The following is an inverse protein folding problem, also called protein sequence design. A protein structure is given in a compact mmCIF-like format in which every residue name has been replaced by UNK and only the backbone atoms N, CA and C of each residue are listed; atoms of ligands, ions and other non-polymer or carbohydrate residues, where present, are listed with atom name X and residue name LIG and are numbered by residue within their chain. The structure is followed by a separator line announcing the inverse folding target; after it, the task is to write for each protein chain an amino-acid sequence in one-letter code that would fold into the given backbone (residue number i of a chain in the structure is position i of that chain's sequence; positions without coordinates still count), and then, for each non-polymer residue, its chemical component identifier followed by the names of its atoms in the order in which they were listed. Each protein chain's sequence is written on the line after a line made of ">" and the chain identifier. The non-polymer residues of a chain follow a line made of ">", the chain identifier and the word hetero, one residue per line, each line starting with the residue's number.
data_IF_602807189198
#
_entry.id   IF_602807189198
#
_cell.length_a   1.000
_cell.length_b   1.000
_cell.length_c   1.000
_cell.angle_alpha   90.00
_cell.angle_beta   90.00
_cell.angle_gamma   90.00
#
_symmetry.space_group_name_H-M   'P 1'
#
loop_
_entity.id
_entity.type
_entity.pdbx_description
1 polymer ?
#
# COMPACT_ATOMS: atom_id res chain seq x y z
N UNK A 1 -28.93 -22.24 52.45
CA UNK A 1 -28.96 -24.07 52.55
C UNK A 1 -28.44 -24.44 51.23
N UNK A 2 -27.50 -24.13 50.49
CA UNK A 2 -26.97 -25.51 49.68
C UNK A 2 -27.45 -25.61 48.25
N UNK A 3 -26.97 -25.64 47.32
CA UNK A 3 -25.81 -26.44 46.44
C UNK A 3 -25.38 -25.79 45.16
N UNK A 4 -24.65 -25.85 45.25
CA UNK A 4 -23.27 -25.59 43.93
C UNK A 4 -23.89 -26.99 42.92
N UNK A 5 -23.80 -27.14 41.72
CA UNK A 5 -23.71 -28.32 40.98
C UNK A 5 -22.73 -27.70 39.89
N UNK A 6 -21.60 -28.70 39.35
CA UNK A 6 -20.52 -28.24 38.77
C UNK A 6 -20.56 -29.26 37.63
N UNK A 7 -20.55 -29.44 36.43
CA UNK A 7 -20.23 -30.74 35.46
C UNK A 7 -19.44 -30.40 34.51
N UNK A 8 -17.88 -30.47 33.95
CA UNK A 8 -17.34 -30.99 33.71
C UNK A 8 -17.58 -31.57 32.34
N UNK A 9 -16.53 -31.32 31.19
CA UNK A 9 -15.59 -32.39 30.31
C UNK A 9 -16.50 -32.93 29.13
N UNK A 10 -16.57 -32.84 27.58
CA UNK A 10 -15.69 -33.78 27.43
C UNK A 10 -15.00 -33.17 25.51
N UNK A 11 -13.45 -33.20 25.62
CA UNK A 11 -13.02 -33.71 24.30
C UNK A 11 -13.33 -35.30 24.37
N UNK A 12 -13.60 -35.18 22.36
CA UNK A 12 -13.45 -36.60 22.07
C UNK A 12 -12.98 -35.83 20.45
N UNK A 13 -11.35 -36.46 20.13
CA UNK A 13 -10.85 -36.67 18.93
C UNK A 13 -11.51 -38.42 18.93
N UNK A 14 -11.54 -38.74 17.15
CA UNK A 14 -11.41 -39.86 16.45
C UNK A 14 -12.09 -39.48 15.21
N UNK A 15 -11.13 -40.02 14.33
CA UNK A 15 -10.63 -40.97 13.79
C UNK A 15 -10.46 -40.77 11.99
N UNK A 16 -9.46 -40.88 11.17
CA UNK A 16 -8.83 -41.59 10.23
C UNK A 16 -9.81 -42.17 9.35
N UNK A 17 -9.21 -42.49 7.89
CA UNK A 17 -8.10 -42.72 6.87
C UNK A 17 -8.44 -42.76 5.53
N UNK A 18 -7.56 -42.72 4.63
CA UNK A 18 -6.59 -43.16 3.91
C UNK A 18 -7.35 -43.02 2.23
N UNK A 19 -6.27 -42.74 1.20
CA UNK A 19 -6.48 -43.87 -0.07
C UNK A 19 -6.27 -43.34 -0.99
N UNK A 20 -4.98 -43.49 -1.74
CA UNK A 20 -4.23 -43.82 -2.94
C UNK A 20 -4.43 -43.19 -3.92
N UNK A 21 -2.56 -42.10 -4.11
CA UNK A 21 -1.75 -43.15 -5.20
C UNK A 21 -1.65 -43.27 -6.35
N UNK A 22 -1.32 -42.36 -7.62
CA UNK A 22 -0.41 -42.88 -8.66
C UNK A 22 -1.17 -42.86 -10.03
N UNK A 23 -0.75 -41.93 -11.08
CA UNK A 23 0.16 -42.85 -12.04
C UNK A 23 0.12 -40.90 -13.22
N UNK A 24 1.20 -41.50 -13.79
CA UNK A 24 2.42 -40.39 -14.35
C UNK A 24 1.51 -40.20 -15.84
N UNK A 25 1.93 -38.81 -16.76
CA UNK A 25 1.81 -38.70 -18.02
C UNK A 25 3.23 -38.03 -18.61
N UNK A 26 3.71 -37.86 -18.92
CA UNK A 26 5.06 -37.27 -19.48
C UNK A 26 4.15 -36.61 -21.09
N UNK A 27 4.40 -35.66 -21.40
CA UNK A 27 4.78 -35.13 -22.66
C UNK A 27 5.36 -33.70 -22.63
N UNK A 28 6.34 -33.98 -23.20
CA UNK A 28 7.83 -32.93 -23.83
C UNK A 28 7.03 -32.14 -24.71
N UNK A 29 7.22 -30.98 -24.60
CA UNK A 29 6.98 -30.05 -25.95
C UNK A 29 8.12 -28.56 -25.26
N UNK A 30 9.26 -28.79 -26.14
CA UNK A 30 9.85 -27.39 -26.17
C UNK A 30 9.41 -26.26 -26.76
N UNK A 31 8.84 -25.36 -26.02
CA UNK A 31 9.28 -23.83 -26.94
C UNK A 31 9.82 -23.14 -26.00
N UNK A 32 11.38 -22.61 -26.42
CA UNK A 32 11.91 -21.90 -25.87
C UNK A 32 11.42 -20.29 -25.51
N UNK A 33 11.22 -19.71 -24.87
CA UNK A 33 11.35 -17.89 -24.76
C UNK A 33 12.04 -17.61 -23.79
N UNK A 34 13.37 -17.34 -23.70
CA UNK A 34 13.79 -16.81 -23.22
C UNK A 34 14.16 -16.01 -22.13
N UNK A 35 14.12 -16.53 -20.87
CA UNK A 35 14.39 -15.94 -19.44
C UNK A 35 15.42 -15.27 -18.96
N UNK A 36 15.44 -13.96 -19.93
CA UNK A 36 16.35 -13.01 -19.40
C UNK A 36 16.83 -13.21 -17.92
N UNK A 37 17.65 -13.72 -17.78
CA UNK A 37 18.39 -13.39 -16.10
C UNK A 37 18.79 -11.82 -16.31
N UNK A 38 18.11 -11.14 -15.49
CA UNK A 38 18.62 -9.70 -14.85
C UNK A 38 19.18 -9.93 -14.36
N UNK A 39 20.29 -9.98 -14.20
CA UNK A 39 21.64 -9.50 -12.79
C UNK A 39 20.95 -9.43 -11.59
N UNK A 40 21.67 -9.93 -10.52
CA UNK A 40 21.06 -9.95 -9.28
C UNK A 40 21.93 -8.06 -8.85
N UNK A 41 20.94 -7.27 -8.51
CA UNK A 41 21.11 -6.01 -8.07
C UNK A 41 22.24 -6.36 -6.66
N UNK A 42 23.90 -6.02 -6.56
CA UNK A 42 24.22 -6.16 -5.64
C UNK A 42 23.62 -6.30 -4.34
N UNK A 43 24.27 -7.26 -3.40
CA UNK A 43 23.87 -7.56 -1.90
C UNK A 43 24.08 -6.05 -1.06
N UNK A 44 23.01 -5.12 -1.21
CA UNK A 44 22.85 -4.14 -0.54
C UNK A 44 22.77 -4.48 1.05
N UNK A 45 23.61 -3.70 1.84
CA UNK A 45 23.52 -4.35 3.59
C UNK A 45 21.79 -3.87 4.09
N UNK A 46 21.18 -5.15 4.19
CA UNK A 46 19.91 -5.56 5.07
C UNK A 46 19.41 -3.72 5.61
N UNK A 47 18.42 -3.08 5.10
CA UNK A 47 18.15 -1.85 5.86
C UNK A 47 16.78 -2.50 6.78
N UNK A 48 17.39 -1.47 8.24
CA UNK A 48 16.49 -1.86 9.20
C UNK A 48 15.69 -0.74 9.28
N UNK A 49 13.99 -1.05 9.23
CA UNK A 49 12.94 0.29 9.32
C UNK A 49 12.44 -0.49 10.69
N UNK A 50 11.88 0.53 11.33
CA UNK A 50 11.46 0.06 12.92
C UNK A 50 12.31 -1.20 13.60
N UNK A 51 11.22 -1.93 13.45
CA UNK A 51 11.06 -3.23 14.03
C UNK A 51 11.83 -4.59 13.10
N UNK A 52 12.07 -4.13 11.67
CA UNK A 52 12.23 -5.35 11.33
C UNK A 52 13.16 -4.78 9.97
N UNK A 53 14.11 -5.62 9.86
CA UNK A 53 15.08 -5.88 8.73
C UNK A 53 14.56 -6.19 7.16
N UNK A 54 14.89 -5.02 6.43
CA UNK A 54 14.31 -5.73 4.76
C UNK A 54 15.77 -6.25 3.79
N UNK A 55 15.86 -7.04 3.30
CA UNK A 55 16.95 -7.90 2.23
C UNK A 55 17.36 -6.70 1.27
N UNK A 56 15.88 -6.69 0.57
CA UNK A 56 15.48 -6.08 -0.70
C UNK A 56 14.11 -4.65 -0.49
N UNK A 57 14.25 -3.94 -1.53
CA UNK A 57 13.14 -2.93 -1.96
C UNK A 57 11.83 -3.78 -2.09
N UNK A 58 12.41 -4.94 -2.77
CA UNK A 58 10.65 -5.57 -2.98
C UNK A 58 10.18 -6.21 -2.05
N UNK A 59 11.30 -6.86 -0.74
CA UNK A 59 10.14 -7.21 0.55
C UNK A 59 9.98 -6.07 1.37
N UNK A 60 10.35 -5.03 1.19
CA UNK A 60 10.00 -3.61 1.56
C UNK A 60 8.63 -3.41 1.42
N UNK A 61 8.82 -3.49 0.03
CA UNK A 61 7.67 -3.03 -1.15
C UNK A 61 6.34 -3.93 -0.45
N UNK A 62 6.52 -5.12 -0.45
CA UNK A 62 5.54 -6.13 -0.59
C UNK A 62 4.72 -5.93 1.07
N UNK A 63 5.82 -5.65 1.92
CA UNK A 63 5.08 -5.55 2.79
C UNK A 63 4.37 -4.27 3.61
N UNK A 64 4.75 -3.13 2.86
CA UNK A 64 3.45 -2.45 3.00
C UNK A 64 2.51 -2.23 2.59
N UNK A 65 2.91 -2.48 1.20
CA UNK A 65 1.62 -3.26 -0.15
C UNK A 65 0.39 -4.46 1.14
N UNK A 66 1.06 -5.16 1.13
CA UNK A 66 -0.15 -6.33 1.98
C UNK A 66 -0.86 -5.29 2.96
N UNK A 67 -0.23 -5.12 4.14
CA UNK A 67 -0.40 -3.93 5.22
C UNK A 67 -1.57 -2.69 4.49
N UNK A 68 -1.05 -2.46 3.18
CA UNK A 68 -2.30 -1.38 3.27
C UNK A 68 -3.55 -2.15 2.79
N UNK A 69 -3.46 -3.35 2.08
CA UNK A 69 -4.65 -3.76 1.04
C UNK A 69 -5.41 -4.66 2.39
N UNK A 70 -4.89 -5.01 3.26
CA UNK A 70 -5.05 -6.14 4.11
C UNK A 70 -6.14 -5.32 5.42
N UNK A 71 -5.68 -4.82 5.79
CA UNK A 71 -6.01 -3.58 6.55
C UNK A 71 -7.62 -2.97 6.84
N UNK A 72 -8.03 -2.96 7.86
CA UNK A 72 -9.61 -2.16 7.43
C UNK A 72 -9.55 -0.73 7.52
N UNK A 73 -10.06 0.05 6.49
CA UNK A 73 -10.37 1.10 6.33
C UNK A 73 -10.71 2.06 7.41
N UNK A 74 -10.28 3.12 7.93
CA UNK A 74 -10.58 4.08 8.91
C UNK A 74 -10.17 3.63 10.24
N UNK A 75 -9.84 2.68 10.28
CA UNK A 75 -9.01 1.74 11.76
C UNK A 75 -7.91 2.38 11.94
N UNK A 76 -7.86 2.89 13.13
CA UNK A 76 -6.31 3.20 13.83
C UNK A 76 -5.59 2.17 13.71
N UNK A 77 -4.44 2.03 12.51
CA UNK A 77 -3.16 1.27 12.96
C UNK A 77 -2.78 0.18 14.25
N UNK A 78 -2.13 -0.80 14.48
CA UNK A 78 -1.78 -1.10 15.38
C UNK A 78 -0.75 -0.44 16.38
N UNK A 79 -0.04 -0.54 17.51
CA UNK A 79 1.25 -0.19 17.72
C UNK A 79 2.30 -0.44 17.00
N UNK A 80 2.85 -1.40 16.61
CA UNK A 80 3.95 -1.98 15.73
C UNK A 80 3.60 -1.62 14.53
N UNK A 81 2.79 -1.78 13.84
CA UNK A 81 2.57 -0.69 12.51
C UNK A 81 2.71 0.85 12.61
N UNK A 82 1.99 1.15 13.46
CA UNK A 82 2.60 2.52 13.92
C UNK A 82 3.81 2.54 13.85
N UNK A 83 4.88 2.12 14.26
CA UNK A 83 5.93 3.01 14.37
C UNK A 83 7.01 2.39 12.78
N UNK A 84 6.50 1.22 12.52
CA UNK A 84 7.05 1.27 10.64
C UNK A 84 6.29 1.89 9.85
N UNK A 85 5.29 2.43 10.24
CA UNK A 85 4.84 3.93 9.30
C UNK A 85 5.52 5.02 9.66
N UNK A 86 6.08 5.13 11.09
CA UNK A 86 6.66 6.06 11.52
C UNK A 86 8.00 6.35 10.81
N UNK A 87 8.78 5.15 11.02
CA UNK A 87 9.79 5.25 10.43
C UNK A 87 10.11 4.87 8.78
N UNK A 88 9.17 4.46 8.16
CA UNK A 88 8.71 4.21 6.77
C UNK A 88 9.06 6.24 6.39
N UNK A 89 7.90 6.93 6.96
CA UNK A 89 7.54 7.92 6.56
C UNK A 89 9.23 9.23 7.05
N UNK A 90 9.79 8.82 8.38
CA UNK A 90 11.38 9.52 8.63
C UNK A 90 11.96 9.09 7.16
N UNK A 91 12.59 7.85 7.32
CA UNK A 91 13.25 7.61 6.20
C UNK A 91 13.27 7.89 4.79
N UNK A 92 12.03 7.84 4.21
CA UNK A 92 11.67 7.72 3.00
C UNK A 92 10.92 9.11 2.57
N UNK A 93 10.08 10.24 3.45
CA UNK A 93 9.63 11.35 2.96
C UNK A 93 10.61 12.12 2.54
N UNK A 94 10.64 13.10 1.22
CA UNK A 94 11.72 14.30 1.42
C UNK A 94 11.75 15.17 2.23
N UNK A 95 10.52 15.44 2.87
CA UNK A 95 10.16 16.47 3.67
C UNK A 95 10.23 16.11 4.51
N UNK A 96 10.13 15.30 5.86
CA UNK A 96 9.34 14.40 7.27
C UNK A 96 9.20 15.54 8.33
N UNK A 97 10.04 16.03 8.24
CA UNK A 97 10.09 16.97 9.43
C UNK A 97 8.57 18.17 8.95
N UNK A 98 8.21 18.42 7.98
CA UNK A 98 7.68 18.85 7.51
C UNK A 98 6.16 17.66 8.18
N UNK A 99 5.86 16.52 7.49
CA UNK A 99 5.06 15.81 7.83
C UNK A 99 4.60 15.37 9.19
N UNK A 100 5.88 15.24 9.96
CA UNK A 100 5.58 15.04 11.65
C UNK A 100 5.88 16.08 12.31
N UNK A 101 5.35 17.36 12.06
CA UNK A 101 5.61 18.47 12.70
C UNK A 101 3.92 18.55 13.37
N UNK A 102 4.12 19.38 14.58
CA UNK A 102 2.77 19.01 15.25
C UNK A 102 2.78 18.04 15.97
N UNK A 103 2.81 16.60 16.00
CA UNK A 103 3.22 15.63 16.14
C UNK A 103 2.28 14.53 15.53
N UNK A 104 2.73 12.91 15.75
CA UNK A 104 1.82 12.15 15.09
C UNK A 104 0.51 11.51 16.09
N UNK A 105 -0.52 11.75 16.13
CA UNK A 105 -1.52 10.88 17.13
C UNK A 105 -1.55 9.60 16.70
N UNK A 106 -2.03 9.05 15.19
CA UNK A 106 -2.63 7.99 14.60
C UNK A 106 -2.03 7.66 13.27
N UNK A 107 -2.04 6.76 12.82
CA UNK A 107 -2.21 6.42 11.13
C UNK A 107 -3.45 5.77 11.00
N UNK A 108 -3.91 5.42 10.31
CA UNK A 108 -5.08 5.09 9.45
C UNK A 108 -4.85 4.77 7.71
N UNK A 109 -5.42 3.46 7.27
CA UNK A 109 -5.85 3.45 5.69
C UNK A 109 -7.38 3.62 5.44
N UNK A 110 -7.19 5.06 4.43
CA UNK A 110 -8.24 5.31 4.06
C UNK A 110 -8.01 5.13 2.46
N UNK A 111 -8.90 5.81 1.80
CA UNK A 111 -9.60 5.74 0.23
C UNK A 111 -9.01 7.62 0.32
N UNK A 112 -8.23 7.70 -0.86
CA UNK A 112 -7.62 8.85 -1.44
C UNK A 112 -8.96 9.75 -2.15
N UNK A 113 -9.67 10.64 -1.77
CA UNK A 113 -10.61 11.69 -2.06
C UNK A 113 -10.54 11.27 -3.86
N UNK A 114 -9.71 12.03 -4.24
CA UNK A 114 -9.42 11.81 -5.82
C UNK A 114 -9.00 10.62 -6.57
N UNK A 115 -8.38 10.08 -6.20
CA UNK A 115 -7.51 8.56 -6.84
C UNK A 115 -7.93 7.34 -6.62
N UNK A 116 -8.67 7.37 -5.39
CA UNK A 116 -9.76 6.43 -5.25
C UNK A 116 -8.83 5.45 -4.64
N UNK A 117 -7.59 5.14 -4.73
CA UNK A 117 -6.77 4.26 -4.18
C UNK A 117 -6.80 4.35 -2.84
N UNK A 118 -6.06 2.92 -1.70
CA UNK A 118 -5.92 3.29 0.01
C UNK A 118 -4.63 3.72 -0.33
N UNK A 119 -4.87 4.19 0.36
CA UNK A 119 -3.38 5.20 0.71
C UNK A 119 -3.04 5.15 2.19
N UNK A 120 -2.05 5.44 2.76
CA UNK A 120 -2.13 5.87 4.64
C UNK A 120 -2.40 6.79 4.80
N UNK A 121 -2.92 7.42 5.79
CA UNK A 121 -2.73 8.83 6.23
C UNK A 121 -2.51 8.86 7.68
N UNK A 122 -2.11 10.16 7.78
CA UNK A 122 -0.92 10.42 8.96
C UNK A 122 -2.67 11.34 10.00
N UNK A 123 -3.15 11.08 10.98
CA UNK A 123 -3.66 11.92 12.04
C UNK A 123 -2.75 12.70 13.27
N UNK A 124 -2.79 13.69 12.89
CA UNK A 124 -1.93 14.62 13.98
C UNK A 124 -2.56 15.05 15.30
N UNK A 125 -2.11 15.78 15.90
CA UNK A 125 -2.55 15.68 17.55
C UNK A 125 -4.36 16.73 17.71
N UNK A 126 -4.08 17.88 16.48
CA UNK A 126 -4.94 18.93 15.87
C UNK A 126 -5.77 18.03 15.32
N UNK A 127 -6.03 16.88 15.02
CA UNK A 127 -6.85 16.09 14.17
C UNK A 127 -6.82 16.44 12.44
N UNK A 128 -6.17 17.06 12.16
CA UNK A 128 -5.61 17.34 10.65
C UNK A 128 -4.95 16.41 10.43
N UNK A 129 -5.48 15.70 9.19
CA UNK A 129 -5.18 14.52 8.54
C UNK A 129 -4.11 14.85 6.96
N UNK A 130 -3.13 14.12 6.88
CA UNK A 130 -2.32 14.13 5.73
C UNK A 130 -1.95 13.06 5.49
N UNK A 131 -1.41 12.75 3.86
CA UNK A 131 -1.75 11.13 3.25
C UNK A 131 0.04 11.01 2.76
N UNK A 132 0.26 10.12 3.16
CA UNK A 132 1.80 10.00 1.94
C UNK A 132 1.67 8.53 1.53
N UNK A 133 2.32 8.41 0.54
CA UNK A 133 2.79 7.62 -0.64
C UNK A 133 4.09 6.71 -0.08
N UNK A 134 3.41 5.33 0.80
CA UNK A 134 4.73 4.05 0.61
C UNK A 134 5.30 3.93 -0.19
N UNK A 135 4.87 3.84 -1.64
CA UNK A 135 6.13 3.53 -3.05
C UNK A 135 7.22 4.10 -3.25
N UNK A 136 7.02 5.72 -2.54
CA UNK A 136 7.66 6.44 -2.89
C UNK A 136 8.65 6.95 -1.98
N UNK A 137 8.73 6.77 -0.43
CA UNK A 137 8.76 6.46 0.61
C UNK A 137 10.10 5.12 0.40
N UNK A 138 9.83 4.13 -0.35
CA UNK A 138 10.30 3.05 -0.13
C UNK A 138 11.48 3.13 -1.39
N UNK A 139 10.60 3.86 -2.33
CA UNK A 139 11.67 4.25 -3.47
C UNK A 139 13.12 4.91 -2.99
N UNK A 140 12.99 5.63 -2.45
CA UNK A 140 13.71 6.51 -1.64
C UNK A 140 14.51 6.51 -0.91
N UNK A 141 14.28 5.35 -0.34
CA UNK A 141 14.94 4.59 1.01
C UNK A 141 15.96 3.43 0.26
N UNK A 142 15.40 2.54 -0.42
CA UNK A 142 16.18 1.62 -1.32
C UNK A 142 15.17 1.76 -2.69
N UNK A 143 15.44 1.98 -3.49
CA UNK A 143 15.27 2.29 -5.62
C UNK A 143 14.99 0.64 -5.60
N UNK A 144 13.26 1.02 -6.08
CA UNK A 144 12.53 -0.31 -6.94
C UNK A 144 13.16 -0.42 -7.93
N UNK A 145 12.76 -1.81 -8.62
CA UNK A 145 13.56 -1.96 -9.54
C UNK A 145 12.55 -1.09 -11.11
N UNK A 146 13.04 -1.03 -11.79
CA UNK A 146 12.47 -0.06 -13.21
C UNK A 146 11.01 -0.47 -13.33
N UNK A 147 10.84 -1.86 -13.42
CA UNK A 147 9.36 -2.05 -13.85
C UNK A 147 8.62 -1.48 -12.68
N UNK A 148 8.53 -1.58 -11.05
CA UNK A 148 8.00 -1.29 -10.15
C UNK A 148 8.24 0.37 -9.94
N UNK A 149 8.84 1.10 -10.64
CA UNK A 149 8.81 2.83 -10.53
C UNK A 149 8.21 3.53 -11.10
N UNK A 150 7.23 4.65 -10.24
CA UNK A 150 6.49 5.07 -10.53
C UNK A 150 6.98 5.97 -11.86
N UNK A 151 6.45 5.51 -12.97
CA UNK A 151 6.69 6.78 -14.44
C UNK A 151 5.66 7.88 -14.20
N UNK A 152 6.65 8.55 -14.64
CA UNK A 152 6.12 10.41 -14.63
C UNK A 152 4.69 10.49 -15.60
N UNK A 153 4.59 9.76 -16.57
CA UNK A 153 3.71 9.88 -17.46
C UNK A 153 2.19 9.34 -16.95
N UNK A 154 2.00 8.06 -16.34
CA UNK A 154 0.57 7.57 -15.85
C UNK A 154 -0.25 8.35 -14.89
N UNK A 155 0.60 9.57 -14.32
CA UNK A 155 -0.48 10.53 -13.41
C UNK A 155 -1.06 11.23 -13.75
N UNK A 156 -0.37 11.91 -15.29
CA UNK A 156 -1.04 12.41 -16.54
C UNK A 156 -2.45 11.60 -16.51
N UNK A 157 -2.74 10.03 -16.97
CA UNK A 157 -3.69 9.40 -17.24
C UNK A 157 -4.84 9.33 -16.34
N UNK A 158 -4.32 9.12 -14.80
CA UNK A 158 -5.20 8.86 -14.15
C UNK A 158 -5.57 10.10 -13.23
N UNK A 159 -4.86 11.12 -13.52
CA UNK A 159 -5.55 12.57 -13.04
C UNK A 159 -6.24 13.21 -14.10
N UNK A 160 -7.57 13.13 -13.76
CA UNK A 160 -8.37 13.92 -14.37
C UNK A 160 -8.63 15.15 -14.26
N UNK A 161 -7.72 16.03 -14.48
CA UNK A 161 -7.43 17.08 -14.43
C UNK A 161 -8.39 18.39 -14.80
N UNK A 162 -9.84 18.01 -14.03
CA UNK A 162 -10.54 19.18 -14.03
C UNK A 162 -10.26 20.43 -14.09
N UNK A 163 -10.27 21.15 -16.17
CA UNK A 163 -9.91 22.53 -16.08
C UNK A 163 -10.86 22.98 -16.05
N UNK A 164 -11.50 23.29 -14.64
CA UNK A 164 -12.98 24.38 -15.12
C UNK A 164 -12.35 26.08 -15.04
N UNK A 165 -12.07 26.39 -16.61
CA UNK A 165 -11.92 27.85 -16.44
C UNK A 165 -13.05 28.01 -16.36
N UNK A 166 -13.71 29.12 -15.49
CA UNK A 166 -14.50 30.14 -14.74
C UNK A 166 -15.42 30.80 -16.04
N UNK A 167 -16.40 30.44 -16.11
CA UNK A 167 -17.29 31.43 -17.13
C UNK A 167 -16.97 32.84 -16.86
N UNK A 168 -17.48 33.52 -18.06
CA UNK A 168 -17.41 35.52 -18.38
C UNK A 168 -18.33 35.18 -19.35
N UNK A 169 -19.53 35.69 -19.30
CA UNK A 169 -20.09 36.76 -19.13
C UNK A 169 -19.83 37.71 -20.65
N UNK A 170 -20.61 37.87 -21.06
CA UNK A 170 -20.70 38.60 -22.01
C UNK A 170 -21.84 38.45 -23.69
N UNK A 171 -22.93 38.97 -23.42
CA UNK A 171 -24.18 39.30 -24.51
C UNK A 171 -23.03 40.15 -25.30
N UNK A 172 -23.82 39.98 -26.78
CA UNK A 172 -23.54 40.74 -27.56
C UNK A 172 -24.96 40.37 -28.97
N UNK A 173 -26.01 40.92 -28.37
CA UNK A 173 -27.47 40.85 -29.43
C UNK A 173 -26.51 42.37 -30.74
N UNK A 174 -26.58 41.93 -31.86
CA UNK A 174 -27.22 42.55 -32.61
C UNK A 174 -25.48 42.88 -33.82
N UNK A 175 -25.84 41.95 -34.56
CA UNK A 175 -25.77 43.07 -36.08
C UNK A 175 -26.87 42.14 -37.23
N UNK A 176 -28.00 43.80 -37.90
CA UNK A 176 -28.68 43.60 -38.96
C UNK A 176 -27.73 44.52 -40.08
N UNK A 177 -27.72 43.46 -40.82
CA UNK A 177 -27.19 44.36 -42.34
C UNK A 177 -26.19 43.83 -43.03
N UNK A 178 -26.90 43.51 -44.76
CA UNK A 178 -26.53 43.75 -45.66
C UNK A 178 -26.02 42.39 -46.03
N UNK A 179 -26.42 41.89 -47.55
CA UNK A 179 -26.60 42.26 -48.76
C UNK A 179 -27.53 41.64 -49.36
#
# INVERSE_FOLDING_TARGET
>A
MDMESKEKRAREEDNVNDGATSKMQKVENEEEQSVEEKKPSSPSAPVKLGLKDFVSSIDMFDYFYNFLHSWSPFLNVNKYEHIMLLELLKNGHTDPDQKISGGIRAFQVRKHPTWKSRCFFLIREDGSTDDFSFRKCVDHILPLPEEMQLKPDVNRALGGGGKHHAGKGGGGRGQRGRS
#
